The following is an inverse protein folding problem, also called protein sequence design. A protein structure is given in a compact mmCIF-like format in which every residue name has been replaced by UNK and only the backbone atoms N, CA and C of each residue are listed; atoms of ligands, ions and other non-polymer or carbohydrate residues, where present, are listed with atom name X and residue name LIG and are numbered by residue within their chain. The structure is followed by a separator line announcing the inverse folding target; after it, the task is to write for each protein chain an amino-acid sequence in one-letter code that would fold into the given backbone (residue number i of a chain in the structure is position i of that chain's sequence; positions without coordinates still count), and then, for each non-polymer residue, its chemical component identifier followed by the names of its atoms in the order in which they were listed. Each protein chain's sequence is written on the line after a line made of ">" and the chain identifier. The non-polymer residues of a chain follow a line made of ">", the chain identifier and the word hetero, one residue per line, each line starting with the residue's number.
data_IF_233250386140
#
_entry.id   IF_233250386140
#
_cell.length_a   1.000
_cell.length_b   1.000
_cell.length_c   1.000
_cell.angle_alpha   90.00
_cell.angle_beta   90.00
_cell.angle_gamma   90.00
#
_symmetry.space_group_name_H-M   'P 1'
#
loop_
_entity.id
_entity.type
_entity.pdbx_description
1 polymer ?
#
# COMPACT_ATOMS: atom_id res chain seq x y z
N UNK A 1 14.04 0.22 13.39
CA UNK A 1 14.17 0.41 11.79
C UNK A 1 13.93 1.83 11.43
N UNK A 2 14.41 2.45 10.36
CA UNK A 2 15.10 3.68 10.17
C UNK A 2 13.73 3.81 9.30
N UNK A 3 13.02 5.32 9.97
CA UNK A 3 11.70 5.55 8.99
C UNK A 3 11.38 6.15 7.42
N UNK A 4 12.89 6.19 7.22
CA UNK A 4 13.62 6.26 5.99
C UNK A 4 13.25 5.04 4.92
N UNK A 5 13.09 3.92 5.54
CA UNK A 5 13.40 2.27 4.97
C UNK A 5 11.92 2.08 4.69
N UNK A 6 11.10 2.47 5.62
CA UNK A 6 9.44 2.91 5.78
C UNK A 6 8.74 3.42 3.92
N UNK A 7 9.18 4.39 4.37
CA UNK A 7 8.80 5.10 3.68
C UNK A 7 9.41 4.98 1.69
N UNK A 8 10.87 4.82 2.05
CA UNK A 8 11.47 3.52 0.57
C UNK A 8 10.70 2.89 0.29
N UNK A 9 10.03 2.10 1.14
CA UNK A 9 9.41 0.70 0.80
C UNK A 9 7.92 0.91 0.15
N UNK A 10 7.19 1.67 0.98
CA UNK A 10 6.06 2.44 0.58
C UNK A 10 5.75 2.94 -0.95
N UNK A 11 6.82 3.64 -0.99
CA UNK A 11 6.38 4.10 -2.88
C UNK A 11 6.90 2.98 -3.77
N UNK A 12 7.97 1.85 -3.65
CA UNK A 12 7.91 0.63 -4.86
C UNK A 12 6.04 -0.14 -4.10
N UNK A 13 5.82 -0.37 -3.19
CA UNK A 13 4.15 -0.80 -2.41
C UNK A 13 3.31 -0.46 -3.69
N UNK A 14 3.56 1.20 -3.18
CA UNK A 14 2.42 2.08 -4.03
C UNK A 14 2.49 1.64 -5.60
N UNK A 15 3.40 1.46 -6.73
CA UNK A 15 3.79 1.47 -7.39
C UNK A 15 3.06 -0.16 -7.75
N UNK A 16 3.75 -1.28 -7.39
CA UNK A 16 2.51 -2.54 -7.81
C UNK A 16 1.21 -2.65 -7.15
N UNK A 17 0.74 -1.73 -6.27
CA UNK A 17 -0.10 -1.83 -6.07
C UNK A 17 -1.18 -1.16 -7.10
N UNK A 18 -1.01 0.02 -7.82
CA UNK A 18 -1.68 0.30 -8.97
C UNK A 18 -1.22 -0.28 -9.99
N UNK A 19 -0.54 -1.42 -10.02
CA UNK A 19 -0.52 -1.93 -11.48
C UNK A 19 -1.02 -3.57 -11.19
N UNK A 20 -1.09 -3.65 -9.52
CA UNK A 20 -2.06 -5.22 -9.33
C UNK A 20 -3.84 -4.35 -9.48
N UNK A 21 -4.23 -3.73 -8.92
CA UNK A 21 -4.93 -2.78 -8.62
C UNK A 21 -5.64 -1.59 -9.72
N UNK A 22 -6.09 -1.58 -10.51
CA UNK A 22 -6.63 0.04 -11.50
C UNK A 22 -7.28 0.44 -10.67
N UNK A 23 -8.01 -0.09 -9.64
CA UNK A 23 -9.38 0.92 -9.18
C UNK A 23 -8.46 1.62 -8.35
N UNK A 24 -7.41 1.71 -7.55
CA UNK A 24 -6.24 2.14 -6.73
C UNK A 24 -5.77 3.28 -7.16
N UNK A 25 -6.34 4.58 -6.91
CA UNK A 25 -5.85 5.80 -6.52
C UNK A 25 -4.35 5.97 -6.33
N UNK A 26 -3.40 7.15 -6.64
CA UNK A 26 -2.62 7.86 -6.00
C UNK A 26 -2.85 8.57 -4.50
N UNK A 27 -4.23 8.83 -4.17
CA UNK A 27 -4.89 9.15 -3.14
C UNK A 27 -5.23 8.15 -2.34
N UNK A 28 -5.68 7.34 -2.46
CA UNK A 28 -5.89 6.00 -1.87
C UNK A 28 -4.61 5.44 -1.25
N UNK A 29 -3.69 5.28 -1.93
CA UNK A 29 -1.79 4.87 -1.66
C UNK A 29 -0.88 6.38 -0.93
N UNK A 30 -1.83 7.25 -0.52
CA UNK A 30 -0.80 8.29 0.37
C UNK A 30 -0.76 7.85 1.49
N UNK A 31 0.77 7.89 1.85
CA UNK A 31 1.11 7.54 3.13
C UNK A 31 1.26 9.05 4.06
N UNK A 32 0.81 9.63 4.89
CA UNK A 32 1.50 9.91 5.77
C UNK A 32 2.04 9.92 7.30
N UNK A 33 2.93 10.08 7.25
CA UNK A 33 4.58 9.49 8.50
C UNK A 33 3.76 9.52 9.79
N UNK A 34 3.09 8.10 10.11
CA UNK A 34 2.75 7.63 11.19
C UNK A 34 0.90 7.37 11.37
N UNK A 35 0.84 7.20 9.98
CA UNK A 35 -0.76 6.89 9.58
C UNK A 35 -0.52 6.10 8.76
N UNK A 36 0.39 4.98 8.60
CA UNK A 36 0.62 3.67 8.44
C UNK A 36 -0.95 2.81 8.38
N UNK A 37 -1.37 2.55 9.19
CA UNK A 37 -2.90 1.78 9.72
C UNK A 37 -4.04 2.24 8.71
N UNK A 38 -3.89 3.74 8.63
CA UNK A 38 -5.35 4.43 8.23
C UNK A 38 -4.76 4.36 6.74
N UNK A 39 -3.73 4.49 6.25
CA UNK A 39 -3.33 4.19 4.74
C UNK A 39 -3.68 2.64 4.43
N UNK A 40 -3.44 1.39 4.99
CA UNK A 40 -3.31 -0.17 5.52
C UNK A 40 -5.32 0.00 5.13
N UNK A 41 -5.78 0.92 5.85
CA UNK A 41 -7.61 0.76 5.95
C UNK A 41 -8.13 0.94 5.09
N UNK A 42 -7.67 1.71 4.10
CA UNK A 42 -8.16 2.84 2.55
C UNK A 42 -8.18 1.53 1.56
N UNK A 43 -6.99 1.00 1.56
CA UNK A 43 -6.51 -0.09 0.91
C UNK A 43 -7.54 -1.02 0.63
N UNK A 44 -7.31 -2.14 2.13
CA UNK A 44 -8.27 -3.06 2.57
C UNK A 44 -9.49 -3.02 2.45
N UNK A 45 -10.16 -1.43 2.57
CA UNK A 45 -11.63 -1.40 1.84
C UNK A 45 -11.88 -0.97 0.94
N UNK A 46 -10.67 -0.33 -0.40
CA UNK A 46 -11.01 -0.16 -1.48
C UNK A 46 -10.76 -1.93 -2.51
N UNK A 47 -9.76 -2.59 -1.76
CA UNK A 47 -9.73 -3.54 -2.70
C UNK A 47 -10.29 -5.27 -2.13
N UNK A 48 -11.41 -4.61 -1.04
CA UNK A 48 -11.56 -5.77 -0.13
C UNK A 48 -11.18 -7.05 0.23
N UNK A 49 -9.77 -6.84 0.32
CA UNK A 49 -8.32 -7.65 0.89
C UNK A 49 -7.83 -7.47 2.27
N UNK A 50 -7.30 -8.56 2.82
CA UNK A 50 -6.35 -8.04 3.96
C UNK A 50 -5.18 -7.90 3.49
N UNK A 51 -4.12 -7.12 4.42
CA UNK A 51 -3.18 -6.06 4.47
C UNK A 51 -2.30 -7.39 4.51
N UNK A 52 -2.72 -8.92 4.61
CA UNK A 52 -1.42 -9.84 4.03
C UNK A 52 -1.58 -10.05 2.91
N UNK A 53 -2.72 -10.55 2.39
CA UNK A 53 -3.46 -10.81 0.87
C UNK A 53 -2.78 -9.72 -0.10
N UNK A 54 -2.73 -8.27 0.28
CA UNK A 54 -1.98 -7.37 -0.50
C UNK A 54 -0.78 -7.48 -0.60
N UNK A 55 -0.49 -7.82 0.20
CA UNK A 55 1.22 -7.75 0.36
C UNK A 55 2.00 -8.50 -0.33
N UNK A 56 0.84 -10.26 -0.03
CA UNK A 56 1.39 -11.40 -0.96
C UNK A 56 1.30 -11.54 -2.96
N UNK A 57 0.02 -10.86 -2.71
CA UNK A 57 -0.16 -10.38 -4.45
C UNK A 57 0.57 -9.41 -4.95
N UNK A 58 1.36 -8.23 -4.02
CA UNK A 58 2.35 -7.48 -4.92
C UNK A 58 4.35 -8.13 -4.82
N UNK A 59 3.58 -9.00 -3.58
CA UNK A 59 5.25 -9.24 -3.49
C UNK A 59 5.84 -10.55 -5.00
N UNK A 60 4.32 -10.84 -5.11
CA UNK A 60 4.85 -11.82 -6.76
C UNK A 60 4.91 -11.35 -7.59
N UNK A 61 4.58 -9.53 -7.61
CA UNK A 61 4.94 -8.95 -8.97
C UNK A 61 6.71 -8.34 -9.08
#
# INVERSE_FOLDING_TARGET
>A
MNEQTIKGNWNEMKGKLKQKYADLTDDDLTYAEGKEDEAWGKIQQKVGKTKDEIKKEIADL
#
